data_IF_590237142845
#
_entry.id   IF_590237142845
#
_cell.length_a   1.000
_cell.length_b   1.000
_cell.length_c   1.000
_cell.angle_alpha   90.00
_cell.angle_beta   90.00
_cell.angle_gamma   90.00
#
_symmetry.space_group_name_H-M   'P 1'
#
loop_
_entity.id
_entity.type
_entity.pdbx_description
1 polymer ?
#
# COMPACT_ATOMS: atom_id res chain seq x y z
N UNK A 1 -5.58 -10.71 -24.90
CA UNK A 1 -4.78 -10.97 -24.83
C UNK A 1 -3.91 -11.99 -25.49
N UNK A 2 -3.24 -12.34 -26.33
CA UNK A 2 -2.67 -13.12 -26.69
C UNK A 2 -1.24 -13.43 -25.74
N UNK A 3 -2.04 -14.91 -25.54
CA UNK A 3 -0.51 -15.21 -24.24
C UNK A 3 0.48 -14.96 -24.24
N UNK A 4 0.95 -15.28 -26.18
CA UNK A 4 2.74 -14.90 -26.40
C UNK A 4 2.57 -13.08 -25.96
N UNK A 5 1.76 -12.08 -26.70
CA UNK A 5 2.15 -11.04 -26.29
C UNK A 5 2.19 -10.68 -24.99
N UNK A 6 1.60 -11.22 -23.91
CA UNK A 6 1.88 -10.79 -22.92
C UNK A 6 3.03 -11.23 -22.26
N UNK A 7 3.65 -12.67 -22.67
CA UNK A 7 4.76 -13.36 -22.20
C UNK A 7 5.97 -12.16 -22.69
N UNK A 8 6.14 -11.68 -24.11
CA UNK A 8 6.89 -11.15 -24.71
C UNK A 8 6.85 -9.44 -24.27
N UNK A 9 5.61 -8.96 -23.27
CA UNK A 9 5.44 -7.81 -22.77
C UNK A 9 6.15 -7.92 -21.23
N UNK A 10 5.91 -8.95 -20.28
CA UNK A 10 6.62 -8.93 -18.94
C UNK A 10 7.92 -9.43 -19.45
N UNK A 11 8.86 -10.11 -20.59
CA UNK A 11 9.73 -9.95 -20.75
C UNK A 11 10.78 -8.87 -20.82
N UNK A 12 10.46 -7.56 -21.16
CA UNK A 12 10.79 -6.05 -21.65
C UNK A 12 11.46 -5.56 -20.50
N UNK A 13 11.54 -6.06 -19.42
CA UNK A 13 12.00 -5.57 -18.50
C UNK A 13 12.22 -6.84 -17.09
N UNK A 14 13.55 -6.48 -16.64
CA UNK A 14 13.94 -7.65 -15.87
C UNK A 14 13.03 -8.14 -14.38
N UNK A 15 12.67 -6.92 -13.58
CA UNK A 15 12.08 -6.87 -12.41
C UNK A 15 10.81 -7.55 -13.01
N UNK A 16 9.82 -7.09 -13.60
CA UNK A 16 8.83 -7.57 -14.25
C UNK A 16 8.70 -9.17 -14.95
N UNK A 17 9.85 -9.58 -15.33
CA UNK A 17 10.38 -10.86 -15.71
C UNK A 17 10.02 -11.66 -14.46
N UNK A 18 11.04 -10.90 -13.53
CA UNK A 18 11.27 -12.21 -12.13
C UNK A 18 10.08 -12.17 -11.18
N UNK A 19 9.20 -11.19 -11.51
CA UNK A 19 7.67 -10.99 -10.47
C UNK A 19 7.50 -11.86 -11.39
N UNK A 20 7.11 -11.95 -12.34
CA UNK A 20 6.13 -13.03 -13.14
C UNK A 20 6.76 -14.31 -13.14
N UNK A 21 7.83 -14.74 -12.58
CA UNK A 21 8.81 -15.77 -13.20
C UNK A 21 7.65 -17.19 -13.01
N UNK A 22 6.83 -17.09 -12.21
CA UNK A 22 5.96 -18.46 -11.98
C UNK A 22 4.70 -18.76 -13.26
N UNK A 23 4.50 -16.98 -13.83
CA UNK A 23 3.53 -17.62 -15.19
C UNK A 23 4.64 -18.07 -16.23
N UNK A 24 5.61 -17.16 -15.92
CA UNK A 24 7.02 -17.48 -17.27
C UNK A 24 7.00 -19.06 -17.27
N UNK A 25 7.41 -19.50 -16.20
CA UNK A 25 7.60 -20.81 -16.08
C UNK A 25 6.62 -22.01 -16.44
N UNK A 26 5.73 -21.44 -16.66
CA UNK A 26 4.49 -22.55 -16.64
C UNK A 26 4.02 -22.81 -18.26
N UNK A 27 5.03 -21.83 -19.22
CA UNK A 27 5.13 -21.99 -20.50
C UNK A 27 4.79 -23.37 -21.10
N UNK A 28 3.69 -23.55 -21.76
CA UNK A 28 3.59 -24.80 -22.33
C UNK A 28 2.73 -25.43 -21.63
N UNK A 29 2.04 -25.01 -20.06
CA UNK A 29 1.13 -25.87 -19.49
C UNK A 29 -0.39 -24.77 -19.65
N UNK A 30 -0.99 -25.17 -20.67
CA UNK A 30 -2.36 -24.11 -21.26
C UNK A 30 -2.96 -23.91 -19.77
N UNK A 31 -3.31 -24.71 -19.10
CA UNK A 31 -4.52 -25.50 -18.02
C UNK A 31 -3.59 -23.96 -17.10
N UNK A 32 -2.34 -24.17 -16.49
CA UNK A 32 -1.81 -23.21 -15.47
C UNK A 32 -2.03 -22.30 -15.90
N UNK A 33 -1.06 -21.75 -17.34
CA UNK A 33 -1.42 -20.69 -17.59
C UNK A 33 -2.99 -19.69 -17.80
N UNK A 34 -3.95 -20.16 -18.31
CA UNK A 34 -5.13 -19.80 -18.18
C UNK A 34 -5.24 -19.33 -16.89
N UNK A 35 -5.34 -20.14 -15.85
CA UNK A 35 -5.48 -20.25 -14.18
C UNK A 35 -5.08 -18.65 -14.08
N UNK A 36 -3.66 -18.49 -14.14
CA UNK A 36 -2.93 -17.40 -13.74
C UNK A 36 -3.67 -16.07 -14.64
N UNK A 37 -3.90 -16.27 -15.75
CA UNK A 37 -4.18 -15.02 -16.70
C UNK A 37 -5.68 -14.83 -16.29
N UNK A 38 -6.15 -16.23 -16.05
CA UNK A 38 -7.75 -15.33 -15.60
C UNK A 38 -7.84 -14.46 -14.01
N UNK A 39 -7.02 -15.11 -13.13
CA UNK A 39 -7.12 -14.56 -11.72
C UNK A 39 -6.77 -13.10 -11.83
N UNK A 40 -5.64 -12.79 -12.91
CA UNK A 40 -4.88 -11.64 -13.34
C UNK A 40 -5.87 -10.82 -13.65
N UNK A 41 -6.37 -11.11 -14.51
CA UNK A 41 -7.68 -10.31 -15.43
C UNK A 41 -8.78 -9.95 -15.02
N UNK A 42 -9.11 -11.10 -13.43
CA UNK A 42 -10.42 -10.77 -12.75
C UNK A 42 -10.27 -9.10 -11.78
N UNK A 43 -9.17 -9.21 -11.05
CA UNK A 43 -7.94 -8.53 -10.25
C UNK A 43 -7.90 -6.83 -11.38
N UNK A 44 -7.38 -7.22 -12.29
CA UNK A 44 -7.16 -6.04 -13.48
C UNK A 44 -8.57 -5.58 -13.95
N UNK A 45 -9.10 -6.19 -14.03
CA UNK A 45 -10.56 -5.91 -15.01
C UNK A 45 -11.04 -4.34 -13.87
N UNK A 46 -10.91 -5.17 -12.30
CA UNK A 46 -11.86 -3.96 -11.79
C UNK A 46 -11.26 -2.57 -11.97
N UNK A 47 -9.92 -2.52 -12.15
CA UNK A 47 -9.21 -1.50 -12.22
C UNK A 47 -9.33 -0.83 -13.51
N UNK A 48 -9.54 -1.84 -14.65
CA UNK A 48 -9.52 -1.25 -16.21
C UNK A 48 -10.68 -1.01 -17.04
N UNK A 49 -11.88 -1.05 -15.96
CA UNK A 49 -13.43 -1.12 -16.32
C UNK A 49 -13.61 0.65 -15.97
N UNK A 50 -12.76 0.86 -14.47
CA UNK A 50 -13.43 2.30 -14.16
C UNK A 50 -12.19 3.46 -15.53
N UNK A 51 -12.50 4.18 -16.19
CA UNK A 51 -11.69 5.01 -17.20
C UNK A 51 -11.15 5.94 -16.34
N UNK A 52 -11.67 6.65 -15.17
CA UNK A 52 -10.68 7.54 -14.50
C UNK A 52 -9.16 6.79 -13.47
N UNK A 53 -9.28 5.93 -13.28
CA UNK A 53 -8.38 4.88 -12.46
C UNK A 53 -7.48 4.62 -13.74
N UNK A 54 -8.00 4.12 -15.06
CA UNK A 54 -7.46 4.06 -15.83
C UNK A 54 -6.37 5.46 -16.57
N UNK A 55 -7.15 6.05 -16.34
CA UNK A 55 -6.54 7.41 -16.79
C UNK A 55 -5.15 7.65 -16.11
N UNK A 56 -6.02 8.22 -15.22
CA UNK A 56 -4.20 8.03 -14.03
C UNK A 56 -2.77 7.19 -13.71
N UNK A 57 -2.91 5.97 -14.21
CA UNK A 57 -2.91 5.33 -14.67
C UNK A 57 -1.66 4.55 -15.44
N UNK A 58 -2.59 4.98 -16.66
CA UNK A 58 -1.21 4.72 -17.73
C UNK A 58 -0.67 5.44 -17.94
N UNK A 59 -0.54 7.01 -17.39
CA UNK A 59 0.72 7.80 -17.74
C UNK A 59 1.77 7.61 -17.36
N UNK A 60 3.12 8.12 -18.01
CA UNK A 60 4.57 7.85 -17.56
C UNK A 60 4.98 8.96 -17.38
N UNK A 61 4.22 10.10 -17.24
CA UNK A 61 4.39 11.34 -16.94
C UNK A 61 4.66 11.72 -15.53
N UNK A 62 4.40 11.52 -14.64
CA UNK A 62 4.44 11.03 -13.12
C UNK A 62 5.78 10.60 -12.54
N UNK A 63 6.77 11.38 -11.78
CA UNK A 63 7.90 10.86 -10.98
C UNK A 63 7.36 10.50 -9.72
N UNK A 64 7.47 9.32 -9.04
CA UNK A 64 7.03 8.66 -8.02
C UNK A 64 8.05 9.28 -6.85
N UNK A 65 9.03 9.48 -7.23
CA UNK A 65 10.45 10.21 -6.19
C UNK A 65 9.97 11.59 -5.68
N UNK A 66 9.00 10.85 -4.37
CA UNK A 66 8.07 12.28 -3.51
C UNK A 66 9.07 13.21 -3.23
N UNK A 67 10.62 12.60 -2.43
CA UNK A 67 11.77 12.94 -2.10
C UNK A 67 12.88 13.84 -2.28
N UNK A 68 12.87 13.96 -3.57
CA UNK A 68 13.71 14.92 -4.77
C UNK A 68 14.03 15.99 -3.83
N UNK A 69 15.20 15.99 -3.54
CA UNK A 69 15.85 17.13 -2.69
C UNK A 69 15.41 18.34 -3.85
N UNK A 70 15.88 18.62 -4.79
CA UNK A 70 15.87 19.43 -6.28
C UNK A 70 14.04 19.60 -6.11
N UNK A 71 13.31 18.72 -6.21
CA UNK A 71 12.12 19.17 -6.76
C UNK A 71 11.20 17.98 -5.73
N UNK A 72 10.94 18.51 -4.12
CA UNK A 72 9.77 17.91 -3.59
C UNK A 72 8.49 18.00 -3.78
N UNK A 73 8.11 16.62 -3.57
CA UNK A 73 6.29 16.23 -4.11
C UNK A 73 5.67 16.38 -2.64
N UNK A 74 4.52 16.98 -2.78
CA UNK A 74 3.41 16.86 -1.94
C UNK A 74 2.47 15.25 -3.00
N UNK A 75 2.14 14.85 -2.36
CA UNK A 75 1.17 13.58 -2.90
C UNK A 75 -0.04 13.22 -1.80
N UNK A 76 -1.25 13.71 -1.92
CA UNK A 76 -2.60 13.30 -1.74
C UNK A 76 -3.16 12.67 -2.46
N UNK A 77 -4.16 11.53 -1.97
CA UNK A 77 -5.57 10.30 -2.30
C UNK A 77 -6.23 10.65 -1.40
N UNK A 78 -7.53 11.06 -2.35
CA UNK A 78 -8.76 11.30 -1.59
C UNK A 78 -9.88 10.33 -1.79
N UNK A 79 -10.13 9.34 -1.33
CA UNK A 79 -10.80 8.05 -1.55
C UNK A 79 -12.31 8.58 -1.25
N UNK A 80 -13.45 7.70 -2.56
CA UNK A 80 -14.85 7.65 -2.06
C UNK A 80 -15.35 6.41 -1.73
N UNK A 81 -16.02 6.48 -1.00
CA UNK A 81 -16.90 4.79 -0.34
C UNK A 81 -17.09 4.14 -1.40
N UNK A 82 -17.30 4.41 -2.42
CA UNK A 82 -18.33 3.97 -4.01
C UNK A 82 -17.19 3.21 -4.28
N UNK A 83 -15.81 3.42 -4.31
CA UNK A 83 -14.58 3.08 -4.87
C UNK A 83 -13.58 2.76 -4.26
N UNK A 84 -13.58 2.17 -2.97
CA UNK A 84 -12.88 2.06 -2.24
C UNK A 84 -12.50 0.71 -1.91
N UNK A 85 -12.90 -0.67 -2.43
CA UNK A 85 -12.51 -2.06 -2.78
C UNK A 85 -11.72 -1.78 -4.31
N UNK A 86 -11.45 -0.30 -5.32
CA UNK A 86 -11.03 -0.17 -6.61
C UNK A 86 -9.93 0.35 -6.14
N UNK A 87 -10.03 1.51 -5.67
CA UNK A 87 -9.34 2.40 -5.43
C UNK A 87 -8.06 1.57 -4.05
N UNK A 88 -8.15 1.01 -3.06
CA UNK A 88 -7.62 0.60 -1.95
C UNK A 88 -6.19 0.06 -2.40
N UNK A 89 -6.35 -1.06 -3.61
CA UNK A 89 -4.90 -1.84 -3.78
C UNK A 89 -3.90 -0.96 -4.95
N UNK A 90 -4.50 0.33 -5.52
CA UNK A 90 -3.97 1.46 -5.76
C UNK A 90 -3.49 2.62 -4.50
N UNK A 91 -3.79 2.89 -3.84
CA UNK A 91 -2.88 4.03 -2.49
C UNK A 91 -2.11 2.41 -1.99
N UNK A 92 -2.05 1.31 -1.73
CA UNK A 92 -1.44 0.18 -0.97
C UNK A 92 -0.22 0.33 -1.81
N UNK A 93 -0.28 0.25 -3.44
CA UNK A 93 0.92 0.49 -4.31
C UNK A 93 1.85 1.48 -4.42
N UNK A 94 0.96 3.09 -4.42
CA UNK A 94 1.80 3.92 -4.35
C UNK A 94 2.58 4.00 -3.02
N UNK A 95 2.01 4.13 -2.09
CA UNK A 95 2.55 4.02 -0.83
C UNK A 95 3.68 3.24 -0.79
N UNK A 96 4.38 1.73 -1.46
CA UNK A 96 5.06 0.94 -1.27
C UNK A 96 6.18 1.33 -2.19
N UNK A 97 5.82 2.03 -3.21
CA UNK A 97 6.53 2.93 -4.14
C UNK A 97 7.27 3.97 -3.23
N UNK A 98 6.52 4.73 -2.93
CA UNK A 98 7.22 5.81 -1.81
C UNK A 98 8.00 5.29 -0.81
N UNK A 99 7.62 4.52 0.07
CA UNK A 99 8.54 3.73 0.51
C UNK A 99 10.06 3.02 0.25
N UNK A 100 9.92 2.55 -0.74
CA UNK A 100 10.71 1.81 -1.72
C UNK A 100 12.11 3.55 -1.77
N UNK A 101 11.57 4.27 -2.13
CA UNK A 101 12.45 5.43 -2.79
C UNK A 101 13.46 6.19 -1.49
N UNK A 102 13.08 5.41 -0.37
CA UNK A 102 13.88 6.21 0.87
C UNK A 102 15.45 5.18 0.93
N UNK A 103 16.19 6.26 1.19
CA UNK A 103 17.62 5.89 1.05
C UNK A 103 18.45 6.51 2.50
N UNK A 104 19.39 5.69 2.32
CA UNK A 104 20.46 6.72 3.95
C UNK A 104 20.73 8.06 3.32
N UNK A 105 20.70 8.41 2.00
CA UNK A 105 20.84 9.68 1.31
C UNK A 105 19.59 10.75 1.92
N UNK A 106 18.90 10.19 2.28
CA UNK A 106 17.68 10.85 2.30
C UNK A 106 17.92 12.24 2.99
N UNK A 107 17.67 13.59 2.23
CA UNK A 107 17.18 14.83 2.79
C UNK A 107 16.11 15.59 3.05
N UNK A 108 15.25 15.14 2.89
CA UNK A 108 13.94 15.72 2.32
C UNK A 108 13.04 14.89 3.90
N UNK A 109 12.61 15.31 4.96
CA UNK A 109 12.45 14.81 6.17
C UNK A 109 10.59 14.63 5.44
N UNK A 110 9.96 13.48 5.23
CA UNK A 110 8.70 13.23 5.02
C UNK A 110 7.60 13.24 5.94
N UNK A 111 6.38 12.81 5.72
CA UNK A 111 5.38 12.61 6.75
C UNK A 111 4.66 11.64 5.78
N UNK A 112 4.51 10.56 6.29
CA UNK A 112 2.96 9.91 5.96
C UNK A 112 1.59 10.17 6.56
N UNK A 113 0.87 10.69 6.26
CA UNK A 113 -0.54 10.74 7.33
C UNK A 113 -1.36 10.17 6.43
N UNK A 114 -1.63 9.02 7.25
CA UNK A 114 -2.42 8.31 7.03
C UNK A 114 -4.02 8.06 7.57
N UNK A 115 -4.91 8.80 7.24
CA UNK A 115 -6.41 9.03 7.43
C UNK A 115 -7.26 7.90 7.14
N UNK A 116 -8.01 7.97 8.55
CA UNK A 116 -8.50 6.42 8.36
C UNK A 116 -7.66 5.29 7.51
N UNK A 117 -6.77 4.49 8.36
CA UNK A 117 -5.40 3.97 7.46
C UNK A 117 -6.71 2.98 7.31
N UNK A 118 -7.71 2.40 8.21
CA UNK A 118 -8.54 0.72 8.05
C UNK A 118 -9.05 0.89 6.42
N UNK A 119 -9.24 1.73 5.47
CA UNK A 119 -10.10 1.80 4.67
C UNK A 119 -8.88 1.24 3.59
N UNK A 120 -7.53 0.68 3.36
CA UNK A 120 -6.48 0.00 2.78
C UNK A 120 -5.46 -0.85 3.28
N UNK A 121 -5.39 -1.97 3.30
CA UNK A 121 -4.24 -2.53 3.26
C UNK A 121 -2.53 -2.93 2.95
N UNK A 122 -1.90 -1.98 3.47
CA UNK A 122 -0.52 -2.17 3.28
C UNK A 122 0.21 -3.25 3.80
N UNK A 123 0.94 -3.95 2.88
CA UNK A 123 2.04 -5.19 3.37
C UNK A 123 2.86 -5.31 3.92
N UNK A 124 2.78 -5.40 5.28
CA UNK A 124 3.88 -5.63 6.04
C UNK A 124 3.62 -3.80 6.65
N UNK A 125 2.72 -3.38 6.86
CA UNK A 125 2.95 -2.23 7.17
C UNK A 125 3.82 -1.88 8.52
N UNK A 126 3.80 -3.32 9.36
CA UNK A 126 4.03 -2.76 10.62
C UNK A 126 5.69 -2.46 10.88
N UNK A 127 6.30 -3.10 9.83
CA UNK A 127 7.60 -2.91 9.80
C UNK A 127 8.06 -0.99 9.14
N UNK A 128 7.24 -0.67 8.63
CA UNK A 128 7.27 0.49 7.74
C UNK A 128 7.66 1.79 8.41
N UNK A 129 7.27 2.20 9.74
CA UNK A 129 7.22 3.37 10.54
C UNK A 129 8.89 2.91 11.36
N UNK A 130 9.11 1.77 11.26
CA UNK A 130 10.35 1.18 12.25
C UNK A 130 11.78 1.93 11.34
N UNK A 131 11.61 1.41 9.96
CA UNK A 131 12.65 0.99 9.17
C UNK A 131 12.68 2.66 8.50
N UNK A 132 11.72 3.09 8.38
CA UNK A 132 11.71 4.52 7.48
C UNK A 132 11.99 5.52 8.23
N UNK A 133 12.09 5.69 9.42
CA UNK A 133 12.21 6.71 10.93
C UNK A 133 13.93 6.77 10.90
N UNK A 134 15.07 6.21 10.41
CA UNK A 134 16.08 6.03 10.29
C UNK A 134 16.27 6.96 8.82
N UNK A 135 15.55 6.79 7.70
CA UNK A 135 15.51 7.31 6.67
C UNK A 135 14.71 8.96 6.67
N UNK A 136 14.78 9.31 7.73
CA UNK A 136 13.63 10.76 8.52
C UNK A 136 12.52 10.55 7.79
N UNK A 137 11.70 9.96 7.42
CA UNK A 137 10.46 9.59 7.40
C UNK A 137 9.67 9.44 9.02
N UNK A 138 8.56 10.62 9.04
CA UNK A 138 7.32 10.26 10.22
C UNK A 138 6.07 9.48 9.54
N UNK A 139 5.37 8.82 10.68
CA UNK A 139 4.14 8.09 10.80
C UNK A 139 2.84 8.62 11.47
N UNK A 140 1.74 9.70 11.21
CA UNK A 140 1.22 9.91 11.67
C UNK A 140 -0.58 8.89 10.58
N UNK A 141 -0.80 7.88 11.71
CA UNK A 141 -2.04 7.37 11.53
C UNK A 141 -3.36 7.87 12.95
N UNK A 142 -4.17 7.59 11.75
CA UNK A 142 -5.74 7.94 12.18
C UNK A 142 -6.62 6.92 11.98
N UNK A 143 -7.02 6.43 13.06
CA UNK A 143 -8.35 5.21 13.02
C UNK A 143 -9.31 5.69 13.90
N UNK A 144 -10.95 5.40 13.93
CA UNK A 144 -11.87 5.21 14.37
C UNK A 144 -11.49 4.34 16.05
N UNK A 145 -11.35 2.91 15.22
CA UNK A 145 -11.01 1.92 16.15
C UNK A 145 -10.23 1.01 16.02
N UNK A 146 -9.66 0.83 17.27
CA UNK A 146 -8.58 -0.35 17.45
C UNK A 146 -9.12 -1.97 16.97
N UNK A 147 -10.56 -1.82 16.46
CA UNK A 147 -10.95 -2.97 15.91
C UNK A 147 -10.74 -3.24 14.74
N UNK A 148 -11.10 -2.83 14.11
CA UNK A 148 -10.82 -2.39 12.57
C UNK A 148 -9.68 -2.57 12.30
N UNK A 149 -8.84 -2.01 13.25
CA UNK A 149 -6.89 -2.12 12.75
C UNK A 149 -7.02 -3.58 13.08
N UNK A 150 -7.03 -4.19 14.21
CA UNK A 150 -7.11 -5.33 14.36
C UNK A 150 -7.37 -6.44 13.20
N UNK A 151 -8.91 -6.29 12.84
CA UNK A 151 -9.08 -6.78 11.63
C UNK A 151 -8.79 -7.08 10.37
N UNK A 152 -8.07 -5.45 10.18
CA UNK A 152 -6.99 -5.82 8.90
C UNK A 152 -5.97 -6.54 8.96
N UNK A 153 -4.87 -5.90 10.20
CA UNK A 153 -3.97 -6.45 10.25
C UNK A 153 -3.56 -7.63 11.00
N UNK A 154 -4.36 -8.36 11.81
CA UNK A 154 -4.53 -9.25 13.06
C UNK A 154 -4.17 -8.51 14.13
N UNK A 155 -3.78 -9.42 15.27
CA UNK A 155 -3.70 -9.15 16.51
C UNK A 155 -1.98 -8.75 16.67
N UNK A 156 -1.15 -9.20 16.12
CA UNK A 156 0.15 -9.77 16.56
C UNK A 156 0.47 -8.08 15.47
N UNK A 157 0.33 -8.12 14.27
CA UNK A 157 0.45 -6.68 13.66
C UNK A 157 -0.37 -5.54 14.54
N UNK A 158 -1.00 -5.43 14.97
CA UNK A 158 -1.79 -3.98 15.66
C UNK A 158 -0.69 -4.06 16.72
N UNK A 159 -0.41 -4.99 17.67
CA UNK A 159 0.34 -4.72 18.70
C UNK A 159 1.66 -4.29 18.62
N UNK A 160 2.34 -4.94 17.29
CA UNK A 160 3.92 -4.10 16.21
C UNK A 160 2.97 -2.30 15.97
N UNK A 161 2.05 -2.20 14.97
CA UNK A 161 1.61 -0.94 14.87
C UNK A 161 1.81 -0.26 16.32
N UNK A 162 0.87 -0.38 17.32
CA UNK A 162 0.70 0.51 18.77
C UNK A 162 2.22 0.48 19.35
N UNK A 163 3.24 -0.13 19.10
CA UNK A 163 4.08 -0.48 19.91
C UNK A 163 5.40 0.84 19.36
N UNK A 164 5.22 0.52 17.59
CA UNK A 164 5.86 1.38 17.18
C UNK A 164 5.67 2.82 16.80
N UNK A 165 4.32 3.65 17.75
CA UNK A 165 3.73 4.83 17.28
C UNK A 165 3.63 5.42 19.00
N UNK A 166 4.87 5.74 19.12
CA UNK A 166 5.49 6.40 20.40
C UNK A 166 4.30 7.50 20.83
N UNK A 167 3.82 8.35 20.10
CA UNK A 167 3.24 9.71 20.32
C UNK A 167 1.48 9.18 20.07
N UNK A 168 0.97 8.73 21.50
CA UNK A 168 -0.81 8.47 21.14
C UNK A 168 -1.48 9.87 21.48
N UNK A 169 -2.64 9.98 20.55
CA UNK A 169 -3.51 10.98 20.94
C UNK A 169 -4.95 10.20 20.86
N UNK A 170 -5.69 10.34 21.67
CA UNK A 170 -6.60 9.53 22.50
C UNK A 170 -8.16 10.29 22.05
N UNK A 171 -8.59 10.64 21.30
CA UNK A 171 -9.96 11.10 20.88
C UNK A 171 -11.24 10.65 22.25
N UNK A 172 -12.43 11.07 21.95
CA UNK A 172 -13.61 10.12 22.83
C UNK A 172 -14.13 8.89 22.11
N UNK A 173 -14.56 7.94 22.70
CA UNK A 173 -14.94 6.78 22.23
C UNK A 173 -15.87 6.08 23.33
N UNK A 174 -16.75 5.63 22.44
CA UNK A 174 -17.95 4.88 22.83
C UNK A 174 -17.87 3.30 22.58
N UNK A 175 -16.36 2.91 22.75
CA UNK A 175 -15.74 1.36 22.61
C UNK A 175 -15.54 0.84 23.57
N UNK A 176 -16.30 -0.18 24.33
CA UNK A 176 -15.72 -0.50 25.72
C UNK A 176 -14.82 -1.22 26.14
N UNK A 177 -14.51 -2.10 24.60
CA UNK A 177 -13.53 -2.44 24.63
C UNK A 177 -11.90 -1.53 24.97
N UNK A 178 -12.03 -0.38 23.38
CA UNK A 178 -11.04 -0.08 24.22
C UNK A 178 -11.30 1.18 25.32
N UNK A 179 -12.21 1.39 25.97
CA UNK A 179 -12.29 2.34 27.24
C UNK A 179 -11.15 1.04 28.51
N UNK A 180 -11.00 -0.19 28.19
CA UNK A 180 -10.52 -0.85 28.57
C UNK A 180 -8.99 -0.63 29.36
N UNK A 181 -8.16 -0.38 28.03
CA UNK A 181 -6.83 -0.51 27.51
C UNK A 181 -6.16 0.68 27.40
N UNK A 182 -7.03 1.59 27.09
CA UNK A 182 -6.83 3.29 26.87
C UNK A 182 -5.90 3.71 28.20
N UNK A 183 -6.63 3.37 29.14
CA UNK A 183 -6.22 3.68 30.60
C UNK A 183 -4.60 3.77 30.66
N UNK A 184 -4.43 2.28 30.15
CA UNK A 184 -3.10 1.40 30.51
C UNK A 184 -1.91 2.37 29.54
N UNK A 185 -2.42 2.85 28.64
CA UNK A 185 -1.23 3.84 28.27
C UNK A 185 -0.58 5.08 28.67
N UNK A 186 -1.34 5.52 30.09
CA UNK A 186 -0.81 6.30 30.97
C UNK A 186 -0.14 6.32 32.25
N UNK A 187 -0.15 4.69 32.56
CA UNK A 187 0.41 4.20 33.80
C UNK A 187 -0.48 4.20 34.86
#
# INVERSE_FOLDING_TARGET
ADTGQLQEFLKLNDISAMMAGAYLKAEGSEKTQASYVSTLSNYVAKLATNENICYVLTGNDFDFNLIDPEHPKLFAISNNYATESVISPVIAMVMSIASRSFSMENRVPFVFILDEMTTFKVRDFEKLPSVLREYGAAFLLLTQSGAKLEKLYSKLDRSSIEANFGNIFLGRTQDVEALKYYPLFFG
#
